data_IF_214739607921
#
_entry.id   IF_214739607921
#
_cell.length_a   1.000
_cell.length_b   1.000
_cell.length_c   1.000
_cell.angle_alpha   90.00
_cell.angle_beta   90.00
_cell.angle_gamma   90.00
#
_symmetry.space_group_name_H-M   'P 1'
#
loop_
_entity.id
_entity.type
_entity.pdbx_description
1 polymer ?
#
# COMPACT_ATOMS: atom_id res chain seq x y z
N UNK A 1 -8.57 29.50 -21.71
CA UNK A 1 -7.16 29.80 -21.36
C UNK A 1 -6.25 28.16 -21.25
N UNK A 2 -5.58 27.92 -22.18
CA UNK A 2 -4.72 27.23 -22.11
C UNK A 2 -3.54 27.83 -21.20
N UNK A 3 -3.91 27.21 -20.00
CA UNK A 3 -2.64 27.24 -19.09
C UNK A 3 -1.21 26.04 -19.46
N UNK A 4 -0.56 27.36 -19.64
CA UNK A 4 0.89 26.75 -19.85
C UNK A 4 2.02 26.34 -18.89
N UNK A 5 1.84 25.22 -19.14
CA UNK A 5 2.51 24.16 -17.88
C UNK A 5 3.61 24.45 -17.78
N UNK A 6 4.86 24.53 -17.69
CA UNK A 6 6.59 23.52 -18.05
C UNK A 6 6.27 21.99 -18.42
N UNK A 7 6.72 21.75 -19.64
CA UNK A 7 6.55 20.36 -19.44
C UNK A 7 7.14 19.33 -18.50
N UNK A 8 8.02 20.12 -18.17
CA UNK A 8 8.77 19.02 -16.56
C UNK A 8 7.99 18.98 -15.17
N UNK A 9 6.96 19.72 -15.20
CA UNK A 9 5.90 19.61 -14.19
C UNK A 9 4.98 18.73 -14.38
N UNK A 10 5.27 18.31 -15.74
CA UNK A 10 4.15 17.21 -15.60
C UNK A 10 4.01 15.69 -15.85
N UNK A 11 5.91 15.61 -15.30
CA UNK A 11 6.17 14.13 -15.09
C UNK A 11 6.77 14.42 -13.26
N UNK A 12 6.18 15.50 -13.08
CA UNK A 12 6.49 15.02 -11.28
C UNK A 12 4.87 14.66 -10.82
N UNK A 13 5.79 13.26 -9.79
CA UNK A 13 4.95 12.18 -9.24
C UNK A 13 3.28 12.84 -8.77
N UNK A 14 3.67 14.28 -8.14
CA UNK A 14 2.91 14.82 -7.33
C UNK A 14 1.75 15.69 -8.18
N UNK A 15 2.21 16.34 -9.17
CA UNK A 15 1.87 16.33 -10.47
C UNK A 15 0.76 15.65 -10.64
N UNK A 16 0.95 14.84 -11.33
CA UNK A 16 0.28 13.74 -11.83
C UNK A 16 -1.17 13.31 -10.98
N UNK A 17 -0.65 12.82 -9.57
CA UNK A 17 -1.45 12.81 -8.74
C UNK A 17 -2.69 13.87 -8.51
N UNK A 18 -2.27 14.91 -8.46
CA UNK A 18 -3.15 16.15 -8.40
C UNK A 18 -4.11 16.52 -9.16
N UNK A 19 -3.15 15.73 -10.78
CA UNK A 19 -4.35 16.34 -11.59
C UNK A 19 -5.71 14.89 -11.89
N UNK A 20 -5.13 13.72 -11.28
CA UNK A 20 -5.55 12.21 -11.50
C UNK A 20 -6.83 12.69 -10.28
N UNK A 21 -6.81 13.48 -9.28
CA UNK A 21 -7.79 14.16 -8.38
C UNK A 21 -8.42 14.72 -8.62
N UNK A 22 -8.22 16.18 -10.07
CA UNK A 22 -8.83 17.09 -10.34
C UNK A 22 -9.51 16.19 -11.16
N UNK A 23 -9.14 15.78 -12.42
CA UNK A 23 -10.26 14.77 -12.99
C UNK A 23 -11.18 13.89 -12.52
N UNK A 24 -11.25 13.43 -11.42
CA UNK A 24 -12.09 12.61 -10.63
C UNK A 24 -13.18 13.48 -9.99
N UNK A 25 -12.90 14.61 -9.46
CA UNK A 25 -13.61 15.86 -9.25
C UNK A 25 -14.66 15.93 -10.12
N UNK A 26 -14.30 16.55 -11.22
CA UNK A 26 -14.94 16.67 -12.77
C UNK A 26 -15.82 15.76 -13.15
N UNK A 27 -15.36 15.00 -12.91
CA UNK A 27 -16.37 13.58 -13.49
C UNK A 27 -17.50 13.37 -12.38
N UNK A 28 -17.52 13.28 -11.51
CA UNK A 28 -18.14 13.71 -10.01
C UNK A 28 -18.94 14.78 -10.34
N UNK A 29 -19.09 15.79 -10.31
CA UNK A 29 -19.34 17.20 -10.87
C UNK A 29 -20.13 16.94 -12.02
N UNK A 30 -19.32 16.73 -12.83
CA UNK A 30 -20.82 16.15 -14.66
C UNK A 30 -21.90 15.33 -13.95
N UNK A 31 -21.69 14.70 -13.21
CA UNK A 31 -22.62 13.59 -12.59
C UNK A 31 -23.39 14.30 -11.81
N UNK A 32 -23.72 15.93 -11.56
CA UNK A 32 -24.18 16.02 -10.65
C UNK A 32 -24.07 15.92 -9.15
N UNK A 33 -22.71 15.26 -8.75
CA UNK A 33 -22.52 14.92 -7.28
C UNK A 33 -22.22 16.14 -6.42
N UNK A 34 -21.92 16.29 -5.43
CA UNK A 34 -21.21 17.00 -4.66
C UNK A 34 -19.94 17.07 -4.26
N UNK A 35 -19.01 17.28 -4.57
CA UNK A 35 -17.13 17.10 -4.70
C UNK A 35 -16.87 18.69 -3.77
N UNK A 36 -15.91 17.97 -2.49
CA UNK A 36 -14.94 18.99 -1.95
C UNK A 36 -14.35 19.79 -2.79
N UNK A 37 -13.89 21.12 -2.08
CA UNK A 37 -13.27 21.99 -2.64
C UNK A 37 -11.83 21.80 -2.56
N UNK A 38 -10.96 21.69 -3.97
CA UNK A 38 -9.48 20.86 -3.76
C UNK A 38 -8.39 21.95 -2.86
N UNK A 39 -7.39 21.59 -2.73
CA UNK A 39 -7.47 22.79 -0.92
C UNK A 39 -5.18 21.94 -1.66
N UNK A 40 -4.59 22.95 -2.52
CA UNK A 40 -2.78 22.20 -2.76
C UNK A 40 -2.25 23.15 -1.54
N UNK A 41 -1.46 22.02 -1.04
CA UNK A 41 -0.47 22.48 -0.26
C UNK A 41 0.69 22.55 -0.78
N UNK A 42 1.49 23.23 -0.66
CA UNK A 42 3.12 23.33 -1.37
C UNK A 42 3.63 22.07 -0.14
N UNK A 43 4.28 21.28 -1.57
CA UNK A 43 5.69 20.70 -0.72
C UNK A 43 6.85 21.58 -0.10
N UNK A 44 7.00 20.75 0.77
CA UNK A 44 8.36 21.32 1.67
C UNK A 44 9.68 20.27 1.35
N UNK A 45 10.69 20.66 1.24
CA UNK A 45 12.01 19.81 1.82
C UNK A 45 12.37 19.30 0.31
N UNK A 46 12.65 17.60 0.73
CA UNK A 46 13.14 16.38 0.04
C UNK A 46 12.33 16.48 -1.12
N UNK A 47 12.62 16.05 -2.55
CA UNK A 47 11.77 15.29 -3.29
C UNK A 47 11.63 13.65 -3.41
N UNK A 48 11.15 13.52 -4.45
CA UNK A 48 10.06 12.20 -4.29
C UNK A 48 11.72 11.32 -5.11
N UNK A 49 12.21 10.62 -4.14
CA UNK A 49 13.24 10.13 -4.07
C UNK A 49 14.95 10.33 -4.09
N UNK A 50 14.62 11.52 -3.26
CA UNK A 50 15.97 12.16 -3.13
C UNK A 50 16.51 11.04 -1.78
N UNK A 51 17.96 10.44 -2.21
CA UNK A 51 18.50 9.99 -1.30
C UNK A 51 19.12 10.80 0.27
N UNK A 52 19.06 12.12 0.00
CA UNK A 52 19.75 13.00 1.25
C UNK A 52 18.17 13.89 1.77
N UNK A 53 19.10 14.09 3.00
CA UNK A 53 17.55 14.83 3.60
C UNK A 53 18.01 16.33 2.88
N UNK A 54 17.19 17.01 2.80
CA UNK A 54 17.06 18.47 2.16
C UNK A 54 16.28 19.47 3.55
N UNK A 55 16.63 20.11 4.32
CA UNK A 55 17.34 20.87 5.96
C UNK A 55 16.50 19.98 6.93
N UNK A 56 15.06 20.03 6.97
CA UNK A 56 14.72 18.91 8.28
C UNK A 56 13.34 18.18 7.72
N UNK A 57 13.80 17.79 6.52
CA UNK A 57 12.82 17.35 5.49
C UNK A 57 13.76 15.72 4.98
N UNK A 58 13.13 14.70 5.28
CA UNK A 58 13.94 13.86 4.61
C UNK A 58 12.59 12.76 3.03
N UNK A 59 13.06 12.24 2.47
CA UNK A 59 12.40 11.28 1.75
C UNK A 59 11.90 10.42 2.37
N UNK A 60 11.06 9.15 2.00
CA UNK A 60 10.91 8.10 2.70
C UNK A 60 11.70 6.89 2.39
N UNK A 61 12.32 6.93 1.02
CA UNK A 61 13.67 6.47 0.38
C UNK A 61 14.82 6.94 1.61
N UNK A 62 15.44 8.02 1.66
CA UNK A 62 16.19 8.47 2.39
C UNK A 62 15.90 7.67 3.88
N UNK A 63 14.96 7.92 4.80
CA UNK A 63 14.72 7.21 5.85
C UNK A 63 14.82 5.90 6.12
N UNK A 64 14.22 4.91 4.78
CA UNK A 64 14.39 3.56 4.63
C UNK A 64 16.38 3.04 4.24
N UNK A 65 16.77 4.15 3.48
CA UNK A 65 18.21 3.71 3.47
C UNK A 65 19.05 3.82 5.19
N UNK A 66 18.44 5.44 5.75
CA UNK A 66 19.10 5.17 6.87
C UNK A 66 19.06 4.02 8.03
N UNK A 67 17.56 4.20 7.63
CA UNK A 67 17.49 2.32 8.72
C UNK A 67 18.19 1.33 8.66
N UNK A 68 18.48 0.91 7.11
CA UNK A 68 19.03 -0.60 7.11
C UNK A 68 20.40 -0.21 7.12
N UNK A 69 21.20 1.05 6.76
CA UNK A 69 22.44 1.05 6.72
C UNK A 69 22.97 1.45 8.42
N UNK A 70 22.14 1.56 9.23
CA UNK A 70 22.54 2.32 10.94
C UNK A 70 23.30 1.18 11.15
N UNK A 71 24.50 1.34 12.50
CA UNK A 71 25.00 -0.01 12.96
C UNK A 71 24.18 0.02 14.08
N UNK A 72 23.82 0.47 14.58
CA UNK A 72 22.74 0.73 16.15
C UNK A 72 21.93 1.38 15.82
N UNK A 73 20.75 1.21 17.17
CA UNK A 73 19.73 1.95 17.38
C UNK A 73 19.78 3.08 17.54
N UNK A 74 21.23 3.14 18.53
CA UNK A 74 21.06 4.98 19.10
C UNK A 74 22.36 5.50 17.79
N UNK A 75 22.62 5.13 17.53
CA UNK A 75 23.21 5.99 15.79
C UNK A 75 21.96 6.73 14.96
N UNK A 76 20.90 5.15 14.70
CA UNK A 76 19.80 5.44 14.20
C UNK A 76 18.51 6.73 14.81
N UNK A 77 18.46 6.47 15.93
CA UNK A 77 17.63 7.46 16.62
C UNK A 77 18.28 9.13 16.70
N UNK A 78 19.61 8.87 16.45
CA UNK A 78 20.28 10.24 16.55
C UNK A 78 20.66 11.25 15.15
N UNK A 79 20.08 10.01 13.84
CA UNK A 79 19.98 10.34 12.72
C UNK A 79 18.42 10.72 12.13
N UNK A 80 17.77 10.31 12.90
CA UNK A 80 15.97 10.50 12.40
C UNK A 80 15.77 11.33 13.61
N UNK A 81 16.18 12.19 14.59
CA UNK A 81 15.66 12.68 15.27
C UNK A 81 15.24 14.22 14.68
N UNK A 82 16.48 14.85 13.89
CA UNK A 82 16.15 16.06 13.21
C UNK A 82 15.09 16.04 12.01
N UNK A 83 14.84 14.76 11.76
CA UNK A 83 14.25 14.67 10.38
C UNK A 83 12.58 14.13 10.52
N UNK A 84 12.32 13.60 11.73
CA UNK A 84 10.54 12.90 12.00
C UNK A 84 10.89 13.45 12.95
N UNK A 85 9.38 13.35 13.42
CA UNK A 85 8.13 13.55 14.68
C UNK A 85 8.58 12.91 15.72
N UNK A 86 8.75 13.24 17.11
CA UNK A 86 9.72 12.29 18.09
C UNK A 86 8.59 10.34 18.32
N UNK A 87 7.44 10.64 18.25
CA UNK A 87 6.86 9.40 18.16
C UNK A 87 7.19 8.53 16.69
N UNK A 88 7.47 9.41 16.02
CA UNK A 88 7.81 8.26 14.37
C UNK A 88 9.36 7.75 15.06
N UNK A 89 10.33 8.65 15.32
CA UNK A 89 11.37 8.57 15.74
C UNK A 89 11.48 7.30 16.26
N UNK A 90 10.94 7.27 17.55
CA UNK A 90 10.66 6.20 18.59
C UNK A 90 10.03 4.89 18.31
N UNK A 91 8.93 4.78 16.72
CA UNK A 91 8.54 3.81 16.45
C UNK A 91 9.67 2.69 15.68
N UNK A 92 10.10 4.08 14.93
CA UNK A 92 11.28 3.29 14.14
C UNK A 92 12.65 2.47 14.79
N UNK A 93 12.98 3.35 15.53
CA UNK A 93 14.01 3.07 16.38
C UNK A 93 13.37 1.47 17.16
N UNK A 94 11.94 1.74 18.24
CA UNK A 94 11.53 0.04 18.74
C UNK A 94 11.30 -0.74 17.64
N UNK A 95 11.43 -0.73 16.33
CA UNK A 95 10.75 -1.90 15.38
C UNK A 95 11.78 -2.72 15.53
N UNK A 96 11.47 -3.98 15.64
CA UNK A 96 12.60 -5.29 16.08
C UNK A 96 13.15 -5.99 14.26
N UNK A 97 12.21 -5.91 13.52
CA UNK A 97 12.47 -6.39 12.48
C UNK A 97 11.75 -5.32 11.46
N UNK A 98 12.20 -5.65 9.93
CA UNK A 98 11.99 -4.68 8.90
C UNK A 98 11.85 -5.97 7.70
N UNK A 99 10.62 -5.91 6.61
CA UNK A 99 10.35 -6.41 5.93
C UNK A 99 11.70 -7.04 4.90
N UNK A 100 12.01 -8.25 4.80
CA UNK A 100 13.16 -8.73 4.28
C UNK A 100 12.80 -8.99 2.95
N UNK A 101 13.45 -8.42 1.60
CA UNK A 101 13.72 -8.79 0.61
C UNK A 101 13.64 -10.43 -0.12
N UNK A 102 14.93 -10.94 0.67
CA UNK A 102 14.79 -12.24 0.89
C UNK A 102 14.13 -13.52 0.76
N UNK A 103 12.86 -13.11 1.86
CA UNK A 103 11.78 -13.61 2.26
C UNK A 103 10.48 -13.20 1.23
N UNK A 104 10.33 -12.05 0.99
CA UNK A 104 9.29 -11.68 0.00
C UNK A 104 9.96 -12.40 -1.66
N UNK A 105 10.86 -12.83 -1.82
CA UNK A 105 11.78 -13.60 -3.19
C UNK A 105 11.68 -14.83 -2.72
N UNK A 106 11.28 -15.81 -1.87
CA UNK A 106 10.76 -16.86 -1.61
C UNK A 106 9.76 -17.06 -1.94
N UNK A 107 8.85 -15.97 -0.84
CA UNK A 107 7.06 -16.22 -1.41
C UNK A 107 7.02 -16.17 -2.36
N UNK A 108 7.60 -15.29 -3.62
CA UNK A 108 7.33 -14.96 -4.84
C UNK A 108 7.99 -15.97 -6.04
N UNK A 109 8.74 -16.68 -5.96
CA UNK A 109 9.44 -18.53 -6.46
C UNK A 109 8.34 -18.86 -6.04
N UNK A 110 8.09 -19.08 -4.79
CA UNK A 110 6.67 -20.68 -4.50
C UNK A 110 5.10 -20.27 -5.28
N UNK A 111 5.17 -19.04 -5.32
CA UNK A 111 3.77 -18.53 -5.99
C UNK A 111 4.07 -18.42 -7.43
N UNK A 112 5.12 -18.42 -7.95
CA UNK A 112 5.43 -18.26 -9.74
C UNK A 112 5.33 -20.19 -10.00
N UNK A 113 6.20 -20.79 -8.69
CA UNK A 113 5.79 -22.27 -9.50
C UNK A 113 4.42 -23.05 -9.19
N UNK A 114 3.98 -22.30 -8.32
CA UNK A 114 2.60 -22.87 -7.68
C UNK A 114 1.23 -22.50 -8.63
N UNK A 115 1.67 -21.59 -9.35
CA UNK A 115 0.27 -20.97 -10.62
C UNK A 115 0.39 -20.99 -11.66
N UNK A 116 -0.08 -22.23 -12.59
CA UNK A 116 -0.76 -21.73 -13.40
C UNK A 116 -0.08 -21.08 -14.70
N UNK A 117 0.45 -21.14 -15.95
CA UNK A 117 0.61 -19.80 -16.52
C UNK A 117 -0.87 -18.60 -17.30
N UNK A 118 -1.94 -19.90 -17.02
CA UNK A 118 -2.83 -19.17 -17.48
C UNK A 118 -3.44 -18.14 -16.35
N UNK A 119 -3.46 -18.90 -14.95
CA UNK A 119 -3.85 -18.26 -13.82
C UNK A 119 -2.56 -17.09 -13.79
N UNK A 120 -1.79 -16.99 -14.07
CA UNK A 120 -0.77 -15.68 -13.84
C UNK A 120 -1.50 -14.60 -14.81
N UNK A 121 -1.45 -14.69 -15.84
CA UNK A 121 -2.18 -14.21 -16.82
C UNK A 121 -3.42 -13.41 -16.29
N UNK A 122 -4.16 -13.92 -15.37
CA UNK A 122 -5.28 -13.02 -14.67
C UNK A 122 -5.13 -12.62 -13.57
N UNK A 123 -3.52 -11.98 -13.34
CA UNK A 123 -3.46 -11.43 -12.08
C UNK A 123 -3.26 -9.54 -12.82
N UNK A 124 -3.56 -8.68 -11.83
CA UNK A 124 -3.69 -6.92 -12.42
C UNK A 124 -1.99 -7.15 -13.05
N UNK A 125 -2.48 -6.43 -14.01
CA UNK A 125 -1.29 -6.07 -14.37
C UNK A 125 -0.47 -6.57 -15.43
N UNK A 126 -0.20 -7.79 -15.31
CA UNK A 126 0.64 -9.23 -15.74
C UNK A 126 -0.42 -9.08 -17.82
N UNK A 127 0.48 -9.05 -18.67
CA UNK A 127 0.00 -8.82 -20.30
C UNK A 127 1.16 -8.99 -20.90
N UNK A 128 0.80 -9.60 -21.94
CA UNK A 128 1.91 -9.30 -23.24
C UNK A 128 3.38 -10.58 -22.49
N UNK A 129 3.24 -11.73 -22.33
CA UNK A 129 4.19 -12.33 -22.43
C UNK A 129 5.02 -12.14 -20.94
N UNK A 130 5.24 -11.21 -19.70
CA UNK A 130 5.31 -11.07 -18.73
C UNK A 130 4.96 -12.24 -17.82
N UNK A 131 4.38 -12.84 -18.06
CA UNK A 131 4.33 -14.03 -16.87
C UNK A 131 5.19 -15.13 -17.36
N UNK A 132 5.67 -15.54 -19.09
CA UNK A 132 6.70 -16.26 -19.44
C UNK A 132 8.52 -15.49 -18.97
N UNK A 133 8.42 -14.62 -18.98
CA UNK A 133 9.43 -13.76 -18.53
C UNK A 133 9.60 -13.70 -17.07
N UNK A 134 8.79 -13.88 -16.26
CA UNK A 134 8.63 -14.11 -14.82
C UNK A 134 9.35 -15.32 -14.61
N UNK A 135 8.61 -16.28 -14.83
CA UNK A 135 8.55 -17.71 -15.36
C UNK A 135 10.11 -17.81 -15.24
N UNK A 136 11.30 -17.26 -16.52
CA UNK A 136 12.43 -17.78 -17.33
C UNK A 136 13.50 -16.61 -15.89
N UNK A 137 12.98 -15.80 -15.12
CA UNK A 137 13.81 -15.08 -14.11
C UNK A 137 13.74 -15.42 -12.67
N UNK A 138 13.10 -16.79 -12.69
CA UNK A 138 12.63 -17.51 -11.61
C UNK A 138 13.99 -17.83 -10.61
N UNK A 139 14.50 -18.17 -11.47
CA UNK A 139 16.46 -18.26 -11.00
C UNK A 139 17.59 -17.56 -11.02
N UNK A 140 16.62 -16.13 -10.67
CA UNK A 140 18.13 -15.20 -10.36
C UNK A 140 18.48 -15.11 -8.77
N UNK A 141 19.45 -14.56 -8.44
CA UNK A 141 19.98 -14.86 -7.02
C UNK A 141 19.17 -14.11 -6.44
N UNK A 142 18.56 -12.59 -6.28
CA UNK A 142 18.26 -11.74 -5.59
C UNK A 142 16.78 -11.78 -5.99
N UNK A 143 16.01 -10.69 -4.89
CA UNK A 143 14.95 -10.30 -5.63
C UNK A 143 15.15 -9.21 -6.12
N UNK A 144 16.35 -8.30 -6.11
CA UNK A 144 16.87 -6.85 -6.83
C UNK A 144 17.43 -7.25 -8.20
N UNK A 145 17.90 -8.24 -8.55
CA UNK A 145 18.34 -8.82 -9.92
C UNK A 145 17.22 -9.62 -10.81
N UNK A 146 16.38 -10.05 -9.79
CA UNK A 146 14.64 -10.60 -10.44
C UNK A 146 14.07 -9.05 -11.10
N UNK A 147 13.91 -8.31 -10.66
CA UNK A 147 12.89 -7.10 -10.43
C UNK A 147 14.08 -6.09 -11.76
N UNK A 148 15.62 -6.18 -11.97
CA UNK A 148 16.40 -5.84 -12.61
C UNK A 148 15.92 -6.04 -13.72
N UNK A 149 16.40 -7.29 -14.50
CA UNK A 149 16.42 -8.28 -15.44
C UNK A 149 14.76 -7.94 -16.13
N UNK A 150 14.13 -7.53 -15.30
CA UNK A 150 12.11 -7.60 -15.95
C UNK A 150 11.81 -6.41 -16.32
N UNK A 151 13.22 -5.39 -15.97
CA UNK A 151 12.64 -3.63 -15.63
C UNK A 151 12.79 -3.26 -17.35
N UNK A 152 12.01 -2.65 -17.89
CA UNK A 152 12.55 -1.97 -19.15
C UNK A 152 11.74 -0.89 -19.38
N UNK A 153 11.70 -0.02 -20.20
CA UNK A 153 11.07 1.51 -20.67
C UNK A 153 9.88 1.16 -20.48
N UNK A 154 9.27 0.02 -21.02
CA UNK A 154 7.52 -0.74 -21.10
C UNK A 154 7.31 -0.65 -19.37
N UNK A 155 8.41 -1.31 -18.71
CA UNK A 155 7.93 -2.12 -17.64
C UNK A 155 8.98 -1.45 -16.67
N UNK A 156 8.62 -0.31 -16.42
CA UNK A 156 9.67 0.38 -14.93
C UNK A 156 9.92 -0.54 -13.48
N UNK A 157 11.05 -0.48 -12.81
CA UNK A 157 10.91 -1.32 -11.70
C UNK A 157 9.88 -0.95 -10.77
N UNK A 158 9.44 0.28 -10.52
CA UNK A 158 8.60 -0.05 -9.78
C UNK A 158 6.95 -0.51 -9.63
N UNK A 159 7.21 -0.20 -11.41
CA UNK A 159 5.75 -1.04 -11.98
C UNK A 159 6.25 -2.61 -12.02
N UNK A 160 6.97 -3.14 -11.86
CA UNK A 160 7.94 -4.82 -11.57
C UNK A 160 7.42 -5.38 -9.77
N UNK A 161 7.88 -3.88 -9.15
CA UNK A 161 7.70 -4.25 -8.05
C UNK A 161 6.08 -4.69 -7.76
N UNK A 162 5.22 -3.81 -8.60
CA UNK A 162 3.92 -3.60 -7.89
C UNK A 162 3.91 -4.65 -8.36
N UNK A 163 3.08 -5.39 -9.45
CA UNK A 163 3.00 -6.61 -9.95
C UNK A 163 3.28 -7.82 -9.35
N UNK A 164 4.58 -7.86 -8.81
CA UNK A 164 4.66 -8.45 -7.76
C UNK A 164 4.07 -8.27 -6.43
N UNK A 165 3.42 -7.53 -5.85
CA UNK A 165 2.45 -7.17 -4.61
C UNK A 165 0.94 -7.72 -5.17
N UNK A 166 0.71 -7.75 -6.56
CA UNK A 166 -0.60 -8.25 -7.22
C UNK A 166 -0.66 -9.86 -7.00
N UNK A 167 0.39 -10.06 -7.52
CA UNK A 167 0.34 -11.65 -7.59
C UNK A 167 0.97 -12.66 -6.54
N UNK A 168 1.64 -11.75 -5.46
CA UNK A 168 1.52 -12.31 -4.20
C UNK A 168 0.03 -12.19 -3.53
N UNK A 169 -0.75 -11.11 -4.06
CA UNK A 169 -2.19 -10.94 -3.28
C UNK A 169 -3.15 -11.86 -3.75
N UNK A 170 -2.93 -12.46 -4.94
CA UNK A 170 -3.68 -13.08 -6.15
C UNK A 170 -4.35 -11.86 -6.80
N UNK A 171 -4.17 -11.13 -6.97
CA UNK A 171 -5.11 -9.97 -7.51
C UNK A 171 -5.33 -10.00 -8.62
N UNK A 172 -6.55 -10.45 -8.85
CA UNK A 172 -7.01 -11.29 -10.05
C UNK A 172 -7.99 -10.07 -10.91
N UNK A 173 -7.39 -9.43 -12.02
CA UNK A 173 -8.11 -8.22 -13.06
C UNK A 173 -9.91 -8.27 -12.91
N UNK A 174 -10.73 -9.31 -13.04
CA UNK A 174 -11.83 -9.33 -12.88
C UNK A 174 -12.64 -8.92 -11.48
N UNK A 175 -11.83 -9.07 -10.47
CA UNK A 175 -12.27 -9.51 -9.20
C UNK A 175 -12.05 -7.61 -9.12
N UNK A 176 -10.60 -7.47 -9.43
CA UNK A 176 -10.27 -5.82 -8.48
C UNK A 176 -10.96 -4.81 -9.53
N UNK A 177 -11.42 -5.32 -11.27
CA UNK A 177 -12.30 -4.35 -11.68
C UNK A 177 -14.07 -4.05 -11.18
N UNK A 178 -14.39 -5.42 -10.61
CA UNK A 178 -15.42 -5.41 -9.85
C UNK A 178 -15.43 -4.31 -8.43
N UNK A 179 -14.50 -4.34 -7.59
CA UNK A 179 -14.08 -3.95 -6.24
C UNK A 179 -13.97 -2.06 -7.06
N UNK A 180 -13.44 -1.75 -7.91
CA UNK A 180 -13.18 -0.48 -8.49
C UNK A 180 -14.64 -0.39 -8.71
N UNK A 181 -15.46 -0.83 -9.48
CA UNK A 181 -16.76 -0.37 -10.00
C UNK A 181 -17.70 0.30 -9.00
N UNK A 182 -17.64 -0.92 -7.71
CA UNK A 182 -18.33 -1.02 -6.53
C UNK A 182 -17.91 0.84 -5.30
N UNK A 183 -16.11 1.02 -5.83
CA UNK A 183 -16.04 1.63 -4.97
C UNK A 183 -15.73 1.26 -3.34
N UNK A 184 -15.93 1.69 -2.36
CA UNK A 184 -15.73 1.89 -1.04
C UNK A 184 -16.82 0.93 -0.41
N UNK A 185 -16.65 -0.14 0.01
CA UNK A 185 -17.97 -0.89 0.86
C UNK A 185 -18.02 -0.87 2.19
N UNK A 186 -17.36 -0.18 2.97
CA UNK A 186 -17.08 -0.02 4.13
C UNK A 186 -16.32 1.55 4.90
N UNK A 187 -16.33 1.71 5.93
CA UNK A 187 -15.00 2.39 6.45
C UNK A 187 -14.49 1.77 7.36
N UNK A 188 -13.39 1.36 7.41
CA UNK A 188 -12.32 0.52 8.76
C UNK A 188 -12.17 2.02 9.15
N UNK A 189 -12.40 1.99 10.73
CA UNK A 189 -11.85 3.13 11.55
C UNK A 189 -10.48 2.11 12.34
N UNK A 190 -8.77 3.04 12.25
CA UNK A 190 -8.07 2.50 12.46
C UNK A 190 -7.79 3.34 13.78
N UNK A 191 -8.17 4.45 13.67
CA UNK A 191 -7.93 5.12 15.49
C UNK A 191 -8.78 6.12 15.58
N UNK A 192 -9.36 7.10 16.78
CA UNK A 192 -9.59 7.97 17.06
C UNK A 192 -9.44 8.24 18.49
N UNK A 193 -10.00 9.78 18.53
CA UNK A 193 -10.12 10.46 19.45
C UNK A 193 -11.01 10.61 20.39
N UNK A 194 -11.70 11.02 21.44
CA UNK A 194 -12.66 11.85 21.90
C UNK A 194 -13.93 12.64 20.83
N UNK A 195 -13.55 13.69 20.10
CA UNK A 195 -14.31 14.07 19.19
C UNK A 195 -14.41 13.03 17.95
N UNK A 196 -13.64 12.45 17.96
CA UNK A 196 -13.68 11.83 16.39
C UNK A 196 -14.85 10.91 16.42
N UNK A 197 -14.83 9.88 18.25
CA UNK A 197 -15.87 9.02 18.48
C UNK A 197 -17.22 9.82 18.67
N UNK A 198 -17.18 11.40 18.85
CA UNK A 198 -18.77 11.85 18.10
C UNK A 198 -19.35 11.69 17.16
N UNK A 199 -18.10 11.94 16.55
CA UNK A 199 -18.20 12.05 14.85
C UNK A 199 -19.05 10.24 14.12
N UNK A 200 -18.08 9.34 14.69
CA UNK A 200 -18.62 8.15 14.49
C UNK A 200 -19.95 7.53 14.55
N UNK A 201 -20.28 8.54 15.89
CA UNK A 201 -21.80 8.07 16.19
C UNK A 201 -22.94 8.60 15.22
N UNK A 202 -22.30 9.94 14.99
CA UNK A 202 -23.32 10.71 13.60
C UNK A 202 -23.11 9.56 12.50
N UNK A 203 -21.79 9.31 11.76
CA UNK A 203 -21.63 9.06 10.58
C UNK A 203 -22.59 7.26 10.67
N UNK A 204 -22.22 6.50 12.10
CA UNK A 204 -23.46 5.05 11.70
C UNK A 204 -24.35 5.39 11.93
N UNK A 205 -24.97 6.72 12.23
CA UNK A 205 -26.49 6.77 12.27
C UNK A 205 -26.71 7.49 10.76
N UNK A 206 -26.23 8.10 10.24
CA UNK A 206 -26.56 9.16 9.00
C UNK A 206 -25.70 8.36 7.09
N UNK A 207 -24.67 7.68 8.11
CA UNK A 207 -23.51 6.69 7.33
C UNK A 207 -24.46 5.64 6.31
N UNK A 208 -24.06 5.85 4.61
CA UNK A 208 -24.36 4.68 3.76
C UNK A 208 -23.54 3.03 3.78
N UNK A 209 -22.71 3.38 4.25
CA UNK A 209 -21.35 2.26 4.39
C UNK A 209 -21.50 2.64 5.94
N UNK A 210 -21.24 0.45 6.40
CA UNK A 210 -20.82 0.10 7.72
C UNK A 210 -19.75 0.70 7.72
N UNK A 211 -19.10 0.84 9.37
CA UNK A 211 -18.45 0.88 10.09
C UNK A 211 -17.66 -0.29 10.89
N UNK A 212 -16.38 -0.20 10.42
CA UNK A 212 -15.63 -1.53 10.99
C UNK A 212 -14.57 -1.54 11.99
N UNK A 213 -15.16 -1.24 12.93
CA UNK A 213 -14.29 -1.30 14.44
C UNK A 213 -13.08 -2.55 14.17
N UNK A 214 -13.67 -3.54 13.96
CA UNK A 214 -13.02 -4.81 14.31
C UNK A 214 -13.19 -5.70 12.88
N UNK A 215 -12.65 -6.18 12.09
CA UNK A 215 -12.51 -7.01 11.01
C UNK A 215 -13.54 -8.33 11.23
N UNK A 216 -13.66 -8.64 12.24
CA UNK A 216 -14.85 -9.91 12.91
C UNK A 216 -16.12 -9.58 12.82
N UNK A 217 -16.29 -8.21 12.76
CA UNK A 217 -17.97 -7.58 11.84
C UNK A 217 -18.03 -8.06 10.86
N UNK A 218 -17.19 -7.99 9.80
CA UNK A 218 -17.43 -8.24 7.95
C UNK A 218 -16.86 -9.90 8.02
N UNK A 219 -15.66 -10.39 8.19
CA UNK A 219 -14.79 -11.57 7.82
C UNK A 219 -14.40 -12.29 9.36
N UNK A 220 -14.55 -13.33 9.63
CA UNK A 220 -14.49 -14.39 10.18
C UNK A 220 -13.36 -15.45 9.87
N UNK A 221 -12.23 -16.18 10.79
CA UNK A 221 -11.28 -16.54 10.59
C UNK A 221 -11.81 -17.52 9.44
N UNK A 222 -13.05 -17.99 10.00
CA UNK A 222 -13.45 -19.18 9.03
C UNK A 222 -14.08 -18.52 7.77
N UNK A 223 -14.48 -17.73 7.60
CA UNK A 223 -14.52 -17.13 6.00
C UNK A 223 -13.49 -17.06 5.07
N UNK A 224 -12.97 -17.02 5.65
CA UNK A 224 -11.23 -17.29 4.70
C UNK A 224 -11.19 -18.70 4.52
N UNK A 225 -11.40 -19.71 5.05
CA UNK A 225 -11.42 -20.96 4.34
C UNK A 225 -12.62 -21.22 2.89
N UNK A 226 -13.39 -19.84 3.37
CA UNK A 226 -14.39 -20.60 1.98
C UNK A 226 -14.86 -19.17 1.15
N UNK A 227 -13.52 -18.48 0.34
CA UNK A 227 -13.29 -17.49 -0.38
C UNK A 227 -14.53 -17.09 -1.39
N UNK A 228 -14.92 -18.54 -1.71
CA UNK A 228 -16.35 -18.27 -2.56
C UNK A 228 -17.77 -18.27 -2.39
N UNK A 229 -17.61 -17.97 -1.00
CA UNK A 229 -19.10 -18.04 -0.47
C UNK A 229 -19.23 -16.46 0.30
N UNK A 230 -17.44 -15.34 -0.21
CA UNK A 230 -17.74 -14.34 0.73
C UNK A 230 -18.31 -13.62 -0.69
N UNK A 231 -18.64 -12.56 -0.27
CA UNK A 231 -19.39 -11.43 -0.69
C UNK A 231 -18.43 -10.12 -1.29
N UNK A 232 -18.70 -9.04 -1.88
CA UNK A 232 -17.63 -8.62 -2.33
C UNK A 232 -16.54 -7.60 -1.22
N UNK A 233 -17.59 -7.11 -0.34
CA UNK A 233 -17.21 -6.49 0.60
C UNK A 233 -16.30 -7.23 1.83
N UNK A 234 -16.73 -8.78 1.71
CA UNK A 234 -15.75 -9.57 2.69
C UNK A 234 -14.38 -9.99 1.45
N UNK A 235 -14.53 -10.25 0.25
CA UNK A 235 -13.57 -9.96 -0.57
C UNK A 235 -12.81 -8.90 -0.52
N UNK A 236 -12.78 -7.33 -0.47
CA UNK A 236 -12.18 -6.54 -0.66
C UNK A 236 -11.58 -6.38 0.85
N UNK A 237 -12.18 -6.72 1.97
CA UNK A 237 -11.21 -6.83 3.77
C UNK A 237 -10.40 -8.32 3.83
N UNK A 238 -10.92 -9.40 3.08
CA UNK A 238 -9.64 -10.62 2.99
C UNK A 238 -8.52 -10.25 2.54
N UNK A 239 -8.47 -9.29 1.13
CA UNK A 239 -7.41 -9.13 0.80
C UNK A 239 -6.36 -7.75 1.22
N UNK A 240 -6.95 -7.05 2.56
CA UNK A 240 -6.40 -5.81 3.55
C UNK A 240 -5.56 -7.21 4.82
N UNK A 241 -6.25 -8.03 4.93
CA UNK A 241 -5.88 -9.31 5.58
C UNK A 241 -4.74 -10.42 5.28
N UNK A 242 -4.87 -10.52 4.17
CA UNK A 242 -3.86 -11.14 3.44
C UNK A 242 -2.80 -10.34 3.35
N UNK A 243 -2.57 -8.86 3.02
CA UNK A 243 -1.59 -7.89 2.35
C UNK A 243 -0.94 -7.67 4.41
N UNK A 244 -1.89 -7.56 5.41
CA UNK A 244 -1.18 -7.69 6.62
C UNK A 244 -0.25 -8.99 6.59
N UNK A 245 -0.94 -10.11 6.43
CA UNK A 245 -0.18 -11.66 6.73
C UNK A 245 1.12 -11.59 5.75
N UNK A 246 0.70 -11.27 4.56
CA UNK A 246 1.92 -10.90 3.86
C UNK A 246 3.26 -10.14 4.31
N UNK A 247 2.76 -9.18 5.05
CA UNK A 247 3.91 -8.26 5.61
C UNK A 247 4.55 -8.83 6.83
N UNK A 248 3.83 -10.14 7.70
CA UNK A 248 4.41 -10.27 8.82
C UNK A 248 5.25 -11.60 8.41
N UNK A 249 5.04 -12.30 7.47
CA UNK A 249 5.46 -13.36 6.91
C UNK A 249 7.19 -12.63 6.41
N UNK A 250 6.91 -11.67 5.46
CA UNK A 250 8.54 -10.67 5.45
C UNK A 250 9.03 -10.57 6.29
N UNK A 251 8.61 -9.95 7.26
CA UNK A 251 9.38 -9.55 8.70
C UNK A 251 9.86 -11.10 9.44
N UNK A 252 9.30 -12.01 9.26
CA UNK A 252 9.82 -13.26 9.47
C UNK A 252 8.97 -13.57 11.26
N UNK A 253 9.77 -14.66 11.89
CA UNK A 253 9.26 -15.75 12.73
C UNK A 253 8.74 -14.39 13.77
N UNK A 254 9.08 -13.30 14.45
CA UNK A 254 9.00 -12.60 16.11
C UNK A 254 7.26 -12.09 15.19
N UNK A 255 6.97 -12.29 13.99
CA UNK A 255 5.75 -11.01 13.46
C UNK A 255 4.30 -12.70 13.87
N UNK A 256 3.32 -11.80 14.34
CA UNK A 256 1.86 -12.62 14.37
C UNK A 256 1.72 -12.68 12.97
N UNK A 257 0.51 -13.77 12.74
CA UNK A 257 -0.34 -13.67 11.38
C UNK A 257 -1.30 -13.36 12.23
N UNK A 258 -2.20 -13.04 11.21
CA UNK A 258 -3.89 -12.37 11.30
C UNK A 258 -3.69 -11.53 12.83
N UNK A 259 -2.87 -10.22 12.48
CA UNK A 259 -2.52 -9.03 13.35
C UNK A 259 -4.00 -8.45 12.97
N UNK A 260 -4.42 -8.05 11.91
CA UNK A 260 -5.74 -7.60 11.76
C UNK A 260 -7.09 -7.98 12.80
N UNK A 261 -6.89 -9.18 13.82
CA UNK A 261 -8.25 -10.00 14.28
C UNK A 261 -7.49 -9.56 15.88
N UNK A 262 -6.12 -9.14 15.89
CA UNK A 262 -5.70 -9.09 17.31
C UNK A 262 -6.14 -7.42 17.81
N UNK A 263 -6.31 -6.84 16.72
CA UNK A 263 -6.20 -5.16 16.97
C UNK A 263 -7.26 -4.34 16.74
N UNK A 264 -7.65 -3.63 17.87
CA UNK A 264 -9.14 -2.80 17.94
C UNK A 264 -8.55 -1.25 17.58
N UNK A 265 -9.46 -0.64 17.02
CA UNK A 265 -9.17 1.06 16.67
C UNK A 265 -8.58 1.58 17.89
N UNK A 266 -6.88 2.48 17.57
CA UNK A 266 -6.23 2.65 18.31
C UNK A 266 -7.11 4.22 19.25
N UNK A 267 -7.16 4.12 20.13
CA UNK A 267 -8.19 5.43 21.11
C UNK A 267 -6.64 6.41 21.75
N UNK A 268 -6.65 7.65 21.26
CA UNK A 268 -5.81 8.75 21.13
C UNK A 268 -6.57 9.77 22.27
N UNK A 269 -5.48 9.92 23.39
CA UNK A 269 -6.28 10.91 24.44
C UNK A 269 -5.52 12.13 24.40
N UNK A 270 -6.16 12.79 24.30
CA UNK A 270 -5.82 14.24 24.32
C UNK A 270 -5.37 15.43 25.10
#
# INVERSE_FOLDING_TARGET
EKLHLPEAMLYEPNTILALEYLRSLGKLQKQGQPVPKPWAVRRQGAGHGDTLPKGKFASGTTLRQMTANSPDKNSLKKDLEPLVPPAVCQAIVSCTSYPDKAKIYQLLRYKLLSTAPQGLQQILGISEGLEQAMLQAINFPSYDEFVHHLTSRRYPSTRIQRLISHLLLSMNKELVEKMDNAGPLYLRVLAMDSTGRQLLRQIKNRGRLPLLNKVTSLVNRRDLLHPEAMNLAQQMLSMDIAATNLRSLALGETASLYEDYLHSPCYIEN
#
